data_IF_658587713102
#
_entry.id   IF_658587713102
#
_cell.length_a   1.000
_cell.length_b   1.000
_cell.length_c   1.000
_cell.angle_alpha   90.00
_cell.angle_beta   90.00
_cell.angle_gamma   90.00
#
_symmetry.space_group_name_H-M   'P 1'
#
loop_
_entity.id
_entity.type
_entity.pdbx_description
1 polymer ?
#
# COMPACT_ATOMS: atom_id res chain seq x y z
N UNK A 1 -3.03 11.80 10.72
CA UNK A 1 -3.17 10.27 10.57
C UNK A 1 -1.84 10.19 8.88
N UNK A 2 -1.03 10.01 9.12
CA UNK A 2 -0.19 10.07 8.48
C UNK A 2 -0.13 8.80 6.87
N UNK A 3 -0.16 8.98 6.06
CA UNK A 3 -0.48 8.45 4.71
C UNK A 3 -1.58 7.77 4.72
N UNK A 4 -2.91 8.68 5.19
CA UNK A 4 -3.98 8.26 4.79
C UNK A 4 -4.75 8.16 3.14
N UNK A 5 -4.04 8.90 2.49
CA UNK A 5 -4.01 9.10 1.35
C UNK A 5 -4.06 7.21 0.48
N UNK A 6 -3.09 6.51 1.29
CA UNK A 6 -3.03 5.00 0.83
C UNK A 6 -3.72 4.26 1.05
N UNK A 7 -4.11 4.75 2.15
CA UNK A 7 -5.15 4.00 3.24
C UNK A 7 -6.41 3.63 2.56
N UNK A 8 -6.98 5.10 1.91
CA UNK A 8 -8.00 5.13 1.15
C UNK A 8 -7.86 4.86 0.03
N UNK A 9 -6.74 4.85 -0.50
CA UNK A 9 -6.43 4.14 -1.81
C UNK A 9 -7.07 2.77 -2.02
N UNK A 10 -6.28 2.04 -1.01
CA UNK A 10 -6.50 0.55 -0.62
C UNK A 10 -7.93 -0.02 -0.32
N UNK A 11 -8.58 0.62 0.58
CA UNK A 11 -9.97 0.67 0.82
C UNK A 11 -11.16 0.71 -0.55
N UNK A 12 -11.00 1.78 -1.03
CA UNK A 12 -11.73 2.27 -2.34
C UNK A 12 -11.44 1.28 -3.21
N UNK A 13 -10.85 0.46 -3.41
CA UNK A 13 -10.01 -0.77 -4.18
C UNK A 13 -10.20 -1.86 -3.82
N UNK A 14 -10.86 -2.14 -2.40
CA UNK A 14 -10.89 -3.24 -1.94
C UNK A 14 -9.47 -4.22 -1.83
N UNK A 15 -8.44 -3.24 -1.71
CA UNK A 15 -7.36 -4.14 -1.48
C UNK A 15 -7.04 -4.04 0.10
N UNK A 16 -6.38 -5.27 0.65
CA UNK A 16 -6.20 -5.10 1.91
C UNK A 16 -4.73 -4.69 2.05
N UNK A 17 -4.34 -4.13 3.13
CA UNK A 17 -3.06 -3.64 3.28
C UNK A 17 -2.03 -4.92 3.05
N UNK A 18 -2.14 -6.06 3.87
CA UNK A 18 -1.52 -7.42 3.92
C UNK A 18 -1.09 -7.73 2.25
N UNK A 19 -1.96 -7.37 1.47
CA UNK A 19 -1.62 -7.75 -0.07
C UNK A 19 -0.52 -6.87 -0.84
N UNK A 20 -0.34 -5.54 -0.74
CA UNK A 20 0.56 -4.48 -0.29
C UNK A 20 1.58 -4.94 0.41
N UNK A 21 1.91 -5.54 1.51
CA UNK A 21 3.02 -5.85 2.13
C UNK A 21 3.31 -6.78 1.68
N UNK A 22 2.52 -8.25 0.82
CA UNK A 22 3.52 -9.28 -0.01
C UNK A 22 3.63 -8.67 -1.27
N UNK A 23 3.40 -7.94 -1.97
CA UNK A 23 3.64 -7.33 -3.29
C UNK A 23 5.10 -6.43 -2.33
N UNK A 24 5.52 -5.97 -1.68
CA UNK A 24 6.50 -5.13 -1.15
C UNK A 24 7.25 -6.16 -0.81
N UNK A 25 7.00 -7.81 -0.77
CA UNK A 25 7.90 -8.50 -0.23
C UNK A 25 8.19 -7.98 1.71
N UNK A 26 7.46 -7.67 2.22
CA UNK A 26 7.52 -7.15 3.44
C UNK A 26 6.54 -7.53 4.26
N UNK A 27 6.22 -8.06 6.10
CA UNK A 27 5.51 -8.31 6.63
C UNK A 27 3.92 -7.19 6.80
N UNK A 28 3.17 -7.60 6.83
CA UNK A 28 2.11 -6.43 7.34
C UNK A 28 2.34 -5.55 8.14
N UNK A 29 2.96 -6.19 9.30
CA UNK A 29 3.14 -5.12 10.61
C UNK A 29 4.45 -4.21 10.13
N UNK A 30 5.16 -4.70 9.26
CA UNK A 30 6.30 -3.26 9.26
C UNK A 30 5.76 -2.69 7.86
N UNK A 31 4.63 -3.24 7.28
CA UNK A 31 4.34 -1.47 6.34
C UNK A 31 3.23 -0.84 7.13
N UNK A 32 2.34 -1.51 7.99
CA UNK A 32 1.63 -1.34 9.24
C UNK A 32 2.42 0.00 9.32
N UNK A 33 3.42 -0.74 10.25
CA UNK A 33 4.30 0.37 10.95
C UNK A 33 4.87 1.73 10.33
N UNK A 34 5.17 1.54 8.67
CA UNK A 34 6.00 2.88 8.12
C UNK A 34 4.51 3.83 7.55
N UNK A 35 3.56 2.88 7.35
CA UNK A 35 1.98 3.99 6.96
C UNK A 35 1.81 5.00 8.34
N UNK A 36 2.48 4.67 9.51
CA UNK A 36 3.01 5.79 10.90
C UNK A 36 3.37 6.87 10.54
N UNK A 37 4.91 6.80 9.81
CA UNK A 37 5.51 7.88 9.50
C UNK A 37 5.40 8.26 8.05
N UNK A 38 5.93 9.38 7.83
CA UNK A 38 5.73 10.10 6.32
C UNK A 38 6.76 9.68 5.38
N UNK A 39 6.37 8.70 4.51
CA UNK A 39 6.78 8.24 3.24
C UNK A 39 6.98 9.36 2.69
N UNK A 40 8.43 9.35 1.92
CA UNK A 40 8.39 9.70 0.81
C UNK A 40 7.63 9.86 -0.76
N UNK A 41 7.14 10.73 -1.22
CA UNK A 41 6.70 10.94 -2.76
C UNK A 41 6.74 9.65 -3.37
N UNK A 42 7.93 8.98 -3.62
CA UNK A 42 8.29 7.99 -4.24
C UNK A 42 7.58 6.45 -3.41
N UNK A 43 7.84 6.50 -2.11
CA UNK A 43 7.61 5.25 -1.56
C UNK A 43 6.12 5.40 -2.00
N UNK A 44 5.38 6.46 -1.81
CA UNK A 44 3.96 6.69 -1.92
C UNK A 44 3.40 6.20 -3.60
N UNK A 45 4.00 6.99 -4.60
CA UNK A 45 3.69 6.56 -5.76
C UNK A 45 3.81 4.88 -5.99
N UNK A 46 5.05 4.38 -5.72
CA UNK A 46 5.12 2.92 -5.58
C UNK A 46 3.83 2.00 -5.26
N UNK A 47 3.60 2.08 -3.50
CA UNK A 47 2.25 1.82 -2.96
C UNK A 47 1.07 1.98 -3.82
N UNK A 48 1.35 3.18 -4.42
CA UNK A 48 -0.74 3.37 -5.00
C UNK A 48 -0.73 2.42 -6.72
N UNK A 49 0.74 2.60 -6.75
CA UNK A 49 0.81 1.23 -8.54
C UNK A 49 0.80 0.47 -7.96
N UNK A 50 1.70 -0.58 -6.81
CA UNK A 50 1.10 -2.11 -6.30
C UNK A 50 -0.46 -1.92 -5.97
N UNK A 51 -1.30 -0.94 -5.58
CA UNK A 51 -2.82 -1.17 -5.32
C UNK A 51 -3.44 -0.92 -6.42
N UNK A 52 -2.97 -0.32 -7.59
CA UNK A 52 -3.64 -0.67 -8.53
C UNK A 52 -3.37 -2.01 -8.97
N UNK A 53 -2.30 -2.37 -9.53
CA UNK A 53 -1.79 -4.02 -9.75
C UNK A 53 -3.01 -4.83 -9.24
N UNK A 54 -2.78 -5.01 -7.59
CA UNK A 54 -3.54 -5.87 -6.90
C UNK A 54 -5.01 -5.64 -7.17
N UNK A 55 -5.55 -4.12 -7.32
CA UNK A 55 -7.62 -4.23 -7.85
C UNK A 55 -7.34 -4.56 -9.02
N UNK A 56 -6.42 -4.42 -10.28
CA UNK A 56 -6.80 -5.29 -11.29
C UNK A 56 -6.20 -6.56 -11.48
N UNK A 57 -6.22 -6.97 -10.37
CA UNK A 57 -6.19 -8.62 -10.29
C UNK A 57 -4.53 -9.23 -11.10
N UNK A 58 -3.57 -8.09 -11.45
CA UNK A 58 -2.80 -8.09 -12.55
C UNK A 58 -1.33 -8.41 -11.42
N UNK A 59 -1.79 -9.60 -10.99
CA UNK A 59 -0.90 -10.69 -9.62
C UNK A 59 0.86 -9.98 -10.92
N UNK A 60 1.79 -9.69 -10.39
CA UNK A 60 2.80 -9.68 -11.29
C UNK A 60 3.77 -11.49 -10.70
#
# INVERSE_FOLDING_TARGET
>A
MNNQDIRTAAKMRGVRLWQIAEALGITDGNFSRRLRRELSETDKERILHIIDNLAQGVTP
#
